data_IF_113046618474
#
_entry.id   IF_113046618474
#
_cell.length_a   1.000
_cell.length_b   1.000
_cell.length_c   1.000
_cell.angle_alpha   90.00
_cell.angle_beta   90.00
_cell.angle_gamma   90.00
#
_symmetry.space_group_name_H-M   'P 1'
#
loop_
_entity.id
_entity.type
_entity.pdbx_description
1 polymer ?
#
# COMPACT_ATOMS: atom_id res chain seq x y z
N UNK A 1 -25.64 -24.30 -19.24
CA UNK A 1 -26.41 -24.14 -17.90
C UNK A 1 -26.49 -22.91 -17.35
N UNK A 2 -27.80 -22.49 -17.20
CA UNK A 2 -28.10 -20.78 -16.85
C UNK A 2 -28.25 -20.99 -15.66
N UNK A 3 -27.12 -20.58 -14.78
CA UNK A 3 -26.67 -19.57 -13.50
C UNK A 3 -28.14 -19.20 -12.84
N UNK A 4 -29.27 -19.96 -12.13
CA UNK A 4 -29.97 -19.05 -11.37
C UNK A 4 -29.86 -17.79 -10.88
N UNK A 5 -30.33 -16.85 -11.10
CA UNK A 5 -30.07 -15.49 -10.60
C UNK A 5 -30.83 -15.27 -9.49
N UNK A 6 -30.49 -16.46 -8.60
CA UNK A 6 -30.75 -16.18 -7.19
C UNK A 6 -29.25 -16.37 -6.20
N UNK A 7 -28.25 -16.89 -6.76
CA UNK A 7 -26.84 -17.00 -6.28
C UNK A 7 -26.15 -15.45 -6.25
N UNK A 8 -26.61 -14.55 -6.73
CA UNK A 8 -25.77 -13.42 -6.94
C UNK A 8 -26.44 -12.08 -5.75
N UNK A 9 -27.19 -12.88 -5.55
CA UNK A 9 -28.01 -11.68 -3.82
C UNK A 9 -27.20 -12.21 -2.82
N UNK A 10 -26.45 -13.71 -2.81
CA UNK A 10 -25.87 -14.02 -1.15
C UNK A 10 -24.74 -13.58 -1.43
N UNK A 11 -23.78 -12.81 -2.24
CA UNK A 11 -22.21 -12.68 -2.31
C UNK A 11 -22.23 -11.40 -1.47
N UNK A 12 -21.24 -11.95 -0.33
CA UNK A 12 -21.03 -10.84 0.87
C UNK A 12 -20.26 -9.66 0.19
N UNK A 13 -21.49 -8.39 -0.21
CA UNK A 13 -20.89 -6.93 -0.56
C UNK A 13 -20.18 -6.52 0.34
N UNK A 14 -19.14 -5.96 -0.40
CA UNK A 14 -17.65 -5.52 0.41
C UNK A 14 -18.22 -3.99 0.70
N UNK A 15 -17.24 -3.59 1.72
CA UNK A 15 -17.77 -2.10 2.16
C UNK A 15 -17.73 -1.15 1.01
N UNK A 16 -19.36 -0.60 0.74
CA UNK A 16 -18.92 0.54 -0.56
C UNK A 16 -18.54 1.67 -0.15
N UNK A 17 -17.33 1.97 -0.38
CA UNK A 17 -16.65 3.70 -0.36
C UNK A 17 -17.13 4.20 -1.10
N UNK A 18 -17.84 5.52 -0.85
CA UNK A 18 -18.64 6.07 -2.00
C UNK A 18 -16.83 7.10 -2.13
N UNK A 19 -17.73 7.62 -3.26
CA UNK A 19 -16.25 8.52 -4.24
C UNK A 19 -16.06 9.58 -3.47
N UNK A 20 -14.53 9.68 -3.23
CA UNK A 20 -13.90 10.13 -1.81
C UNK A 20 -14.07 11.73 -2.81
N UNK A 21 -14.66 13.01 -1.87
CA UNK A 21 -14.58 14.09 -2.74
C UNK A 21 -13.62 14.91 -2.06
N UNK A 22 -12.36 14.11 -1.66
CA UNK A 22 -11.36 14.73 -1.05
C UNK A 22 -10.47 15.28 -2.14
N UNK A 23 -9.61 16.82 -1.66
CA UNK A 23 -8.81 17.19 -2.67
C UNK A 23 -7.28 17.23 -2.20
N UNK A 24 -7.71 16.54 -1.27
CA UNK A 24 -6.11 16.79 -0.24
C UNK A 24 -5.79 15.38 0.49
N UNK A 25 -4.70 14.82 0.88
CA UNK A 25 -4.65 13.81 1.80
C UNK A 25 -5.16 13.71 2.80
N UNK A 26 -4.98 14.70 3.44
CA UNK A 26 -5.41 15.50 4.84
C UNK A 26 -6.80 15.05 5.25
N UNK A 27 -7.49 14.91 3.89
CA UNK A 27 -9.29 14.41 4.18
C UNK A 27 -9.21 13.25 3.87
N UNK A 28 -8.25 12.17 3.90
CA UNK A 28 -8.26 10.98 3.51
C UNK A 28 -7.90 10.35 5.11
N UNK A 29 -8.16 9.46 5.75
CA UNK A 29 -8.34 8.62 6.93
C UNK A 29 -7.05 7.85 6.44
N UNK A 30 -6.61 7.18 5.23
CA UNK A 30 -5.56 6.54 4.86
C UNK A 30 -4.41 7.26 4.78
N UNK A 31 -4.31 8.49 4.94
CA UNK A 31 -2.74 8.76 5.18
C UNK A 31 -2.50 9.02 6.72
N UNK A 32 -3.23 8.91 7.74
CA UNK A 32 -2.93 8.44 8.81
C UNK A 32 -3.16 7.03 8.99
N UNK A 33 -3.63 6.39 8.39
CA UNK A 33 -2.99 5.00 8.54
C UNK A 33 -1.79 4.50 7.89
N UNK A 34 -1.17 4.95 6.76
CA UNK A 34 0.09 4.66 6.17
C UNK A 34 1.34 5.49 7.29
N UNK A 35 0.92 6.38 7.70
CA UNK A 35 1.48 7.41 7.72
C UNK A 35 1.85 7.00 9.74
N UNK A 36 0.75 6.30 10.45
CA UNK A 36 1.00 5.43 11.35
C UNK A 36 2.00 4.16 11.53
N UNK A 37 1.28 3.50 10.28
CA UNK A 37 2.46 2.37 10.46
C UNK A 37 3.46 2.67 10.16
N UNK A 38 4.04 3.60 8.98
CA UNK A 38 5.56 4.25 9.12
C UNK A 38 6.46 4.33 10.33
N UNK A 39 5.47 4.89 11.40
CA UNK A 39 5.94 5.46 12.78
C UNK A 39 5.99 3.82 13.07
N UNK A 40 5.18 3.17 13.48
CA UNK A 40 5.09 1.92 14.58
C UNK A 40 6.44 0.76 13.57
N UNK A 41 6.21 0.77 12.15
CA UNK A 41 6.53 -0.17 11.77
C UNK A 41 8.59 -0.17 11.15
N UNK A 42 8.37 0.98 11.20
CA UNK A 42 9.69 1.38 10.51
C UNK A 42 10.91 2.36 11.27
N UNK A 43 11.82 2.84 10.88
CA UNK A 43 12.91 3.83 11.65
C UNK A 43 12.85 4.88 11.06
N UNK A 44 11.66 5.32 9.73
CA UNK A 44 11.92 6.36 8.86
C UNK A 44 12.03 7.47 9.73
N UNK A 45 11.05 7.94 10.56
CA UNK A 45 10.69 9.03 10.97
C UNK A 45 12.19 9.60 11.63
N UNK A 46 12.07 10.76 11.97
CA UNK A 46 13.59 11.25 12.29
C UNK A 46 14.95 11.19 12.07
N UNK A 47 14.96 10.02 11.07
CA UNK A 47 16.30 9.60 10.20
C UNK A 47 15.79 10.55 8.68
N UNK A 48 15.12 10.37 8.33
CA UNK A 48 14.70 10.77 6.96
C UNK A 48 14.47 12.03 7.15
N UNK A 49 15.42 13.19 6.57
CA UNK A 49 15.44 14.25 6.34
C UNK A 49 13.48 14.95 6.07
N UNK A 50 12.79 15.40 6.43
CA UNK A 50 11.33 15.82 5.86
C UNK A 50 10.43 14.63 6.05
N UNK A 51 10.34 14.00 7.45
CA UNK A 51 9.68 12.91 7.17
C UNK A 51 9.27 13.20 8.72
N UNK A 52 8.89 14.07 9.55
CA UNK A 52 8.75 14.42 11.03
C UNK A 52 7.31 14.23 11.33
N UNK A 53 6.64 14.98 10.73
CA UNK A 53 4.91 15.21 10.91
C UNK A 53 4.32 14.51 9.68
N UNK A 54 3.18 14.37 9.63
CA UNK A 54 1.99 13.36 9.21
C UNK A 54 1.86 14.61 7.83
N UNK A 55 1.84 16.53 7.70
CA UNK A 55 1.79 16.94 7.02
C UNK A 55 3.04 16.93 5.84
N UNK A 56 4.23 16.24 6.44
CA UNK A 56 5.75 16.34 5.50
C UNK A 56 5.44 15.07 4.44
N UNK A 57 4.52 14.39 5.34
CA UNK A 57 4.22 12.89 4.11
C UNK A 57 3.46 13.43 3.44
N UNK A 58 2.24 14.05 4.20
CA UNK A 58 1.75 14.39 2.74
C UNK A 58 2.11 15.43 1.71
N UNK A 59 3.11 16.57 2.34
CA UNK A 59 3.25 17.28 1.13
C UNK A 59 4.55 16.37 0.18
N UNK A 60 4.99 15.53 0.52
CA UNK A 60 5.75 14.44 -0.16
C UNK A 60 4.81 13.92 -1.23
N UNK A 61 3.69 13.34 -0.25
CA UNK A 61 2.43 12.71 -1.83
C UNK A 61 2.08 13.54 -2.89
N UNK A 62 2.21 14.66 -2.74
CA UNK A 62 1.59 15.77 -3.32
C UNK A 62 2.33 16.06 -4.46
N UNK A 63 3.53 16.13 -4.51
CA UNK A 63 5.12 16.03 -5.40
C UNK A 63 4.74 15.06 -6.51
N UNK A 64 4.62 15.45 -7.81
CA UNK A 64 4.66 15.15 -8.83
C UNK A 64 5.88 14.52 -9.62
N UNK A 65 7.45 15.30 -9.30
CA UNK A 65 8.32 14.61 -9.41
C UNK A 65 8.67 13.74 -8.41
N UNK A 66 9.95 12.88 -8.74
CA UNK A 66 10.84 12.42 -7.85
C UNK A 66 10.93 12.71 -6.72
N UNK A 67 10.48 12.33 -5.37
CA UNK A 67 10.45 13.08 -4.02
C UNK A 67 11.56 12.31 -3.30
N UNK A 68 12.41 12.47 -2.48
CA UNK A 68 13.47 11.95 -1.96
C UNK A 68 12.88 11.37 -0.74
N UNK A 69 12.30 11.75 -0.15
CA UNK A 69 10.91 11.39 1.24
C UNK A 69 10.54 9.75 0.26
N UNK A 70 9.59 10.25 -0.48
CA UNK A 70 9.27 8.99 -0.98
C UNK A 70 9.74 7.87 -1.31
N UNK A 71 10.66 8.12 -2.08
CA UNK A 71 11.87 7.17 -2.32
C UNK A 71 12.09 6.65 -1.32
N UNK A 72 12.48 7.13 0.13
CA UNK A 72 13.27 6.24 1.25
C UNK A 72 11.68 5.29 1.42
N UNK A 73 10.59 5.96 1.84
CA UNK A 73 9.53 5.30 2.50
C UNK A 73 9.13 4.22 1.49
N UNK A 74 9.09 4.22 0.29
CA UNK A 74 8.94 3.14 -0.83
C UNK A 74 10.32 2.31 -0.97
N UNK A 75 11.77 2.97 -0.45
CA UNK A 75 12.02 2.11 -0.61
C UNK A 75 12.20 0.83 0.70
N UNK A 76 11.84 1.36 1.95
CA UNK A 76 12.00 0.36 3.09
C UNK A 76 10.26 -0.27 3.22
N UNK A 77 9.53 -0.23 2.53
CA UNK A 77 8.14 -1.01 2.33
C UNK A 77 8.43 -2.18 0.99
N UNK A 78 9.29 -1.82 0.18
CA UNK A 78 10.00 -2.52 -0.78
C UNK A 78 11.00 -3.86 -0.03
N UNK A 79 11.90 -3.39 0.90
CA UNK A 79 12.53 -4.27 2.00
C UNK A 79 12.13 -4.76 2.67
N UNK A 80 10.86 -4.07 3.32
CA UNK A 80 10.28 -4.89 4.72
C UNK A 80 9.18 -6.02 3.82
N UNK A 81 8.98 -6.29 2.33
CA UNK A 81 8.03 -7.74 1.45
C UNK A 81 9.14 -7.88 1.16
N UNK A 82 9.76 -7.87 0.70
CA UNK A 82 11.36 -8.47 0.24
C UNK A 82 12.91 -7.66 0.42
N UNK A 83 13.59 -8.65 1.78
CA UNK A 83 14.37 -8.50 2.27
C UNK A 83 16.12 -8.49 1.19
N UNK A 84 15.87 -8.86 0.65
CA UNK A 84 17.04 -9.11 -0.38
C UNK A 84 17.09 -8.47 -1.71
N UNK A 85 15.75 -7.46 -1.89
CA UNK A 85 16.12 -6.86 -2.84
C UNK A 85 17.31 -5.71 -2.40
N UNK A 86 18.18 -5.39 -3.40
CA UNK A 86 19.22 -4.44 -3.62
C UNK A 86 19.17 -3.36 -4.78
N UNK A 87 19.87 -2.31 -4.59
CA UNK A 87 20.05 -1.31 -5.64
C UNK A 87 18.65 -0.56 -5.69
N UNK A 88 17.93 -0.30 -4.64
CA UNK A 88 16.77 0.72 -4.59
C UNK A 88 16.77 1.86 -5.24
N UNK A 89 17.06 2.46 -6.10
CA UNK A 89 16.87 4.05 -6.82
C UNK A 89 15.67 4.27 -7.15
N UNK A 90 15.66 5.81 -7.63
CA UNK A 90 14.02 6.03 -8.23
C UNK A 90 13.55 5.58 -9.64
N UNK A 91 14.77 5.18 -10.21
CA UNK A 91 14.49 4.46 -11.50
C UNK A 91 13.71 2.74 -11.69
N UNK A 92 14.39 2.44 -10.77
CA UNK A 92 13.88 0.96 -10.14
C UNK A 92 12.60 0.70 -9.39
N UNK A 93 12.90 1.24 -8.55
CA UNK A 93 11.47 1.25 -7.75
C UNK A 93 10.45 1.37 -8.19
N UNK A 94 10.20 2.16 -9.17
CA UNK A 94 8.86 1.54 -9.81
C UNK A 94 8.63 0.43 -10.20
N UNK A 95 9.27 0.37 -11.28
CA UNK A 95 9.13 -1.54 -11.65
C UNK A 95 9.41 -2.65 -9.93
N UNK A 96 9.39 -2.49 -9.13
CA UNK A 96 9.90 -2.98 -7.78
C UNK A 96 8.33 -2.96 -7.65
N UNK A 97 8.14 -1.55 -7.36
CA UNK A 97 6.69 -1.66 -6.94
C UNK A 97 5.74 -2.05 -7.62
N UNK A 98 5.80 -2.19 -8.66
CA UNK A 98 4.71 -3.26 -9.68
C UNK A 98 4.61 -4.42 -9.70
N UNK A 99 6.35 -5.12 -9.50
CA UNK A 99 6.00 -6.54 -9.19
C UNK A 99 5.71 -7.16 -8.28
N UNK A 100 6.08 -6.06 -6.99
CA UNK A 100 5.25 -6.72 -5.90
C UNK A 100 3.84 -6.44 -5.80
N UNK A 101 3.30 -5.73 -6.13
CA UNK A 101 1.37 -5.19 -6.46
C UNK A 101 1.32 -6.55 -7.19
N UNK A 102 2.09 -6.95 -8.63
CA UNK A 102 1.48 -8.25 -9.52
C UNK A 102 1.39 -9.83 -8.43
N UNK A 103 3.05 -9.75 -7.79
CA UNK A 103 2.76 -10.97 -7.00
C UNK A 103 1.56 -10.79 -5.61
N UNK A 104 1.28 -9.82 -5.37
CA UNK A 104 0.23 -9.92 -3.63
C UNK A 104 -0.94 -9.45 -4.18
N UNK A 105 -1.05 -9.26 -5.21
CA UNK A 105 -2.96 -8.94 -6.02
C UNK A 105 -3.64 -10.50 -6.33
N UNK A 106 -2.48 -11.16 -6.55
CA UNK A 106 -3.41 -12.89 -7.11
C UNK A 106 -4.05 -13.31 -5.78
N UNK A 107 -5.40 -13.52 -6.30
CA UNK A 107 -6.41 -13.95 -5.63
C UNK A 107 -7.67 -13.70 -5.77
N UNK A 108 -8.68 -13.86 -4.95
CA UNK A 108 -10.56 -13.42 -5.17
C UNK A 108 -10.42 -12.67 -4.27
N UNK A 109 -9.26 -12.26 -3.27
CA UNK A 109 -9.52 -11.26 -1.90
C UNK A 109 -9.64 -9.90 -2.73
N UNK A 110 -10.49 -9.32 -2.14
CA UNK A 110 -11.14 -7.78 -2.46
C UNK A 110 -10.31 -6.75 -1.79
N UNK A 111 -9.56 -6.29 -2.74
CA UNK A 111 -8.01 -5.62 -2.59
C UNK A 111 -8.96 -3.83 -2.50
N UNK A 112 -7.56 -2.89 -2.26
CA UNK A 112 -7.79 -1.49 -2.72
C UNK A 112 -8.41 -0.81 -3.80
N UNK A 113 -7.82 -1.83 -4.96
CA UNK A 113 -7.99 -1.84 -6.35
C UNK A 113 -8.93 -2.50 -7.29
N UNK A 114 -9.95 -3.21 -6.41
CA UNK A 114 -10.87 -4.32 -6.91
C UNK A 114 -11.59 -3.70 -7.88
N UNK A 115 -11.92 -4.69 -8.89
CA UNK A 115 -12.77 -3.89 -10.06
C UNK A 115 -14.04 -4.90 -9.64
N UNK A 116 -15.24 -4.47 -9.19
CA UNK A 116 -16.69 -5.81 -9.71
C UNK A 116 -17.24 -6.06 -10.62
N UNK A 117 -16.85 -5.32 -11.69
CA UNK A 117 -17.10 -5.56 -13.01
C UNK A 117 -16.93 -7.31 -13.39
N UNK A 118 -15.12 -6.79 -13.64
CA UNK A 118 -14.08 -7.53 -13.87
C UNK A 118 -14.01 -8.87 -12.55
N UNK A 119 -14.59 -8.54 -11.63
CA UNK A 119 -14.33 -9.59 -10.32
C UNK A 119 -12.66 -9.62 -10.07
N UNK A 120 -12.22 -9.06 -9.88
CA UNK A 120 -10.61 -9.15 -10.04
C UNK A 120 -10.11 -7.72 -9.54
N UNK A 121 -9.33 -7.94 -8.98
CA UNK A 121 -8.11 -6.42 -8.77
C UNK A 121 -7.00 -6.02 -9.63
N UNK A 122 -7.55 -5.23 -10.07
CA UNK A 122 -6.60 -4.09 -11.38
C UNK A 122 -5.13 -3.63 -10.92
N UNK A 123 -4.27 -3.43 -11.86
CA UNK A 123 -3.16 -2.99 -11.87
C UNK A 123 -2.61 -1.73 -11.75
N UNK A 124 -3.15 -0.88 -10.47
CA UNK A 124 -3.21 0.61 -10.20
C UNK A 124 -2.48 1.57 -11.08
N UNK A 125 -1.25 1.24 -11.62
CA UNK A 125 -0.22 1.43 -11.94
C UNK A 125 -0.26 1.53 -13.50
N UNK A 126 -1.03 0.77 -13.97
CA UNK A 126 -1.29 0.04 -15.67
C UNK A 126 -1.58 1.61 -16.27
N UNK A 127 -0.52 1.82 -17.61
CA UNK A 127 -0.74 2.80 -18.32
C UNK A 127 -0.51 4.37 -17.64
N UNK A 128 0.05 4.21 -16.87
CA UNK A 128 0.90 5.54 -16.21
C UNK A 128 1.53 5.93 -16.41
N UNK A 129 1.96 7.13 -17.41
CA UNK A 129 3.22 7.34 -17.68
C UNK A 129 4.27 7.46 -16.35
N UNK A 130 5.85 7.18 -16.23
CA UNK A 130 6.26 7.17 -15.55
C UNK A 130 5.69 6.71 -13.68
N UNK A 131 4.77 6.17 -14.24
CA UNK A 131 4.39 5.02 -12.89
C UNK A 131 3.90 5.81 -11.78
N UNK A 132 4.32 4.68 -10.64
CA UNK A 132 4.28 5.79 -9.37
C UNK A 132 4.16 7.19 -9.23
N UNK A 133 5.74 7.92 -9.96
CA UNK A 133 5.82 9.14 -9.84
C UNK A 133 4.95 9.57 -10.64
N UNK A 134 4.66 9.78 -11.93
CA UNK A 134 3.53 9.87 -12.37
C UNK A 134 1.77 10.07 -11.80
N UNK A 135 2.06 9.35 -11.35
CA UNK A 135 0.25 9.07 -10.89
C UNK A 135 0.29 10.16 -9.85
N UNK A 136 -1.03 10.54 -9.62
CA UNK A 136 -2.02 11.89 -8.83
C UNK A 136 -1.74 11.08 -7.56
N UNK A 137 -1.97 12.40 -6.16
CA UNK A 137 -1.57 11.88 -4.69
C UNK A 137 -2.56 10.55 -4.52
N UNK A 138 -3.26 10.92 -5.33
CA UNK A 138 -4.80 9.75 -4.52
C UNK A 138 -4.05 8.03 -4.83
N UNK A 139 -3.68 8.10 -6.05
CA UNK A 139 -3.67 6.78 -6.71
C UNK A 139 -2.18 6.35 -5.77
N UNK A 140 -1.23 7.34 -5.41
CA UNK A 140 -0.50 7.29 -4.79
C UNK A 140 -0.49 6.97 -3.82
N UNK A 141 -1.27 7.57 -3.04
CA UNK A 141 -1.66 6.98 -1.29
C UNK A 141 -2.76 5.63 -1.09
N UNK A 142 -3.18 5.73 -2.02
CA UNK A 142 -3.88 3.82 -2.57
C UNK A 142 -2.91 3.15 -2.61
N UNK A 143 -2.00 3.30 -3.29
CA UNK A 143 -0.71 1.98 -3.87
C UNK A 143 0.24 1.78 -2.06
N UNK A 144 0.43 2.95 -1.85
CA UNK A 144 0.75 3.00 -0.32
C UNK A 144 0.06 2.59 0.88
N UNK A 145 -1.36 2.58 1.02
CA UNK A 145 -2.04 1.57 1.55
C UNK A 145 -2.41 0.21 1.03
N UNK A 146 -2.15 0.33 0.01
CA UNK A 146 -1.90 -1.15 -0.40
C UNK A 146 -0.56 -1.98 -0.22
N UNK A 147 0.29 -1.58 -0.26
CA UNK A 147 1.49 -1.91 0.39
C UNK A 147 1.79 -1.86 1.49
N UNK A 148 1.00 -1.12 2.65
CA UNK A 148 0.77 -1.31 4.35
C UNK A 148 -0.11 -2.69 4.56
N UNK A 149 -1.13 -2.83 3.48
CA UNK A 149 -1.43 -4.14 3.92
C UNK A 149 -0.90 -5.23 3.61
N UNK A 150 0.08 -5.44 2.91
CA UNK A 150 0.46 -6.35 1.95
C UNK A 150 1.67 -6.50 3.52
N UNK A 151 2.26 -5.82 3.94
CA UNK A 151 3.51 -5.49 4.43
C UNK A 151 2.55 -6.63 6.01
N UNK A 152 1.42 -5.95 6.80
CA UNK A 152 0.76 -6.62 7.47
C UNK A 152 0.66 -8.24 7.22
N UNK A 153 -0.13 -8.34 5.81
CA UNK A 153 -0.47 -9.68 5.94
C UNK A 153 1.12 -10.50 5.52
N UNK A 154 2.04 -10.49 5.30
CA UNK A 154 3.30 -11.51 4.56
C UNK A 154 4.17 -10.42 5.10
N UNK A 155 5.04 -9.19 5.65
CA UNK A 155 6.10 -9.17 6.45
C UNK A 155 5.89 -9.74 7.45
N UNK A 156 7.15 -11.24 7.38
CA UNK A 156 7.26 -11.93 8.64
C UNK A 156 7.90 -10.84 9.82
N UNK A 157 9.06 -10.09 9.56
CA UNK A 157 8.96 -9.02 10.86
C UNK A 157 8.11 -8.12 11.43
N UNK A 158 7.21 -7.36 10.57
CA UNK A 158 5.84 -6.70 10.77
C UNK A 158 4.91 -7.67 11.89
N UNK A 159 4.97 -8.83 11.41
CA UNK A 159 4.06 -10.23 12.54
C UNK A 159 5.09 -10.09 13.75
N UNK A 160 5.72 -10.70 14.17
CA UNK A 160 7.01 -10.65 14.78
C UNK A 160 6.75 -9.47 15.94
N UNK A 161 6.82 -8.13 15.41
CA UNK A 161 6.70 -7.33 16.18
C UNK A 161 4.95 -7.10 17.00
N UNK A 162 4.09 -7.23 15.78
CA UNK A 162 2.97 -7.74 16.01
C UNK A 162 2.51 -8.79 17.09
N UNK A 163 2.99 -10.16 17.01
CA UNK A 163 2.74 -11.02 17.77
C UNK A 163 3.56 -10.90 18.99
N UNK A 164 4.14 -10.16 19.25
CA UNK A 164 4.72 -9.95 20.73
C UNK A 164 4.53 -8.53 21.30
N UNK A 165 3.96 -7.61 20.65
CA UNK A 165 3.12 -7.05 21.43
C UNK A 165 1.64 -7.45 21.80
N UNK A 166 1.16 -8.62 21.09
CA UNK A 166 0.13 -9.22 21.55
C UNK A 166 -0.06 -10.35 23.09
N UNK A 167 1.30 -10.04 23.45
CA UNK A 167 1.81 -11.46 24.24
C UNK A 167 1.53 -12.41 23.49
N UNK A 168 1.80 -13.17 22.10
CA UNK A 168 1.58 -14.30 21.17
C UNK A 168 3.64 -14.72 21.41
N UNK A 169 3.34 -16.02 22.44
CA UNK A 169 4.56 -17.00 22.43
C UNK A 169 4.22 -17.36 21.13
N UNK A 170 5.59 -17.45 20.18
CA UNK A 170 5.81 -18.52 19.46
C UNK A 170 6.37 -19.27 19.86
N UNK A 171 5.48 -20.86 20.65
CA UNK A 171 6.64 -21.72 20.79
C UNK A 171 7.19 -22.49 19.60
N UNK A 172 8.92 -22.23 19.95
CA UNK A 172 9.50 -22.93 19.03
C UNK A 172 9.78 -24.50 19.01
N UNK A 173 8.97 -24.95 17.97
CA UNK A 173 9.35 -26.45 18.00
C UNK A 173 10.57 -26.74 17.60
#
# INVERSE_FOLDING_TARGET
MKADSADIDNEPKGHICPPSNAKHPKDRWESLFVYGFICRFTALRGKVEGLDSPMDFETSLMNTDIDPVMTQILSRFVLNLRPQTRNLSSDVITASIASLIQEHIKGEERGVFWNDERRTNEDPLQGIENGFWGASWDIKLRVLRQLVEFQLCHSHDIKKIIDRAWGCRTQQA
#
